data_IF_723025743057
#
_entry.id   IF_723025743057
#
_cell.length_a   1.000
_cell.length_b   1.000
_cell.length_c   1.000
_cell.angle_alpha   90.00
_cell.angle_beta   90.00
_cell.angle_gamma   90.00
#
_symmetry.space_group_name_H-M   'P 1'
#
loop_
_entity.id
_entity.type
_entity.pdbx_description
1 polymer ?
#
# COMPACT_ATOMS: atom_id res chain seq x y z
N UNK A 1 -15.45 16.95 -8.29
CA UNK A 1 -13.89 16.92 -9.10
C UNK A 1 -12.59 16.71 -7.93
N UNK A 2 -12.85 17.80 -6.95
CA UNK A 2 -11.68 17.62 -5.86
C UNK A 2 -11.58 16.01 -4.78
N UNK A 3 -12.55 14.62 -5.03
CA UNK A 3 -11.73 14.09 -4.49
C UNK A 3 -11.97 12.73 -5.48
N UNK A 4 -11.80 13.12 -6.75
CA UNK A 4 -11.28 12.04 -7.96
C UNK A 4 -9.85 12.32 -7.82
N UNK A 5 -9.11 10.42 -7.92
CA UNK A 5 -7.47 10.81 -7.59
C UNK A 5 -7.16 10.44 -6.39
N UNK A 6 -7.98 10.17 -4.88
CA UNK A 6 -7.19 10.02 -3.73
C UNK A 6 -7.37 9.01 -3.28
N UNK A 7 -7.64 8.41 -3.96
CA UNK A 7 -8.05 6.95 -3.70
C UNK A 7 -6.43 5.51 -4.43
N UNK A 8 -5.47 5.29 -3.58
CA UNK A 8 -4.57 4.51 -3.85
C UNK A 8 -3.74 4.31 -3.04
N UNK A 9 -2.47 4.30 -3.31
CA UNK A 9 -1.37 4.04 -2.05
C UNK A 9 -0.26 5.30 -2.10
N UNK A 10 0.36 5.63 -0.96
CA UNK A 10 1.19 6.86 -1.14
C UNK A 10 1.89 6.48 -0.15
N UNK A 11 3.03 6.87 0.04
CA UNK A 11 4.03 7.28 0.86
C UNK A 11 4.93 8.16 2.00
N UNK A 12 4.69 8.43 2.99
CA UNK A 12 4.71 9.32 3.82
C UNK A 12 6.51 9.30 4.62
N UNK A 13 6.55 10.19 5.24
CA UNK A 13 8.34 10.02 6.04
C UNK A 13 7.53 10.50 7.51
N UNK A 14 7.75 9.33 8.28
CA UNK A 14 7.81 9.48 9.61
C UNK A 14 8.88 9.57 10.13
N UNK A 15 8.89 10.49 10.98
CA UNK A 15 10.23 11.35 11.81
C UNK A 15 9.87 10.11 13.22
N UNK A 16 11.37 10.02 13.88
CA UNK A 16 11.36 8.98 15.24
C UNK A 16 10.81 9.96 16.32
N UNK A 17 10.31 9.23 17.41
CA UNK A 17 9.50 9.87 18.60
C UNK A 17 8.24 10.55 18.55
N UNK A 18 7.83 9.97 16.91
CA UNK A 18 6.26 10.47 16.94
C UNK A 18 5.90 9.05 16.56
N UNK A 19 4.51 8.86 17.25
CA UNK A 19 3.74 7.43 17.11
C UNK A 19 3.27 7.12 15.41
N UNK A 20 3.12 6.03 14.79
CA UNK A 20 2.87 5.97 13.68
C UNK A 20 1.16 6.49 13.75
N UNK A 21 0.35 6.31 14.32
CA UNK A 21 -1.22 6.58 15.05
C UNK A 21 -1.06 8.32 14.70
N UNK A 22 -0.63 8.90 15.30
CA UNK A 22 -0.68 10.62 14.74
C UNK A 22 -0.08 10.97 13.61
N UNK A 23 0.72 10.34 12.78
CA UNK A 23 0.79 10.57 11.80
C UNK A 23 -0.04 10.67 10.69
N UNK A 24 -0.54 9.39 10.82
CA UNK A 24 -1.94 8.52 9.98
C UNK A 24 -3.14 10.00 10.28
N UNK A 25 -3.42 10.64 11.83
CA UNK A 25 -4.69 11.41 12.08
C UNK A 25 -4.05 12.81 11.42
N UNK A 26 -2.51 12.97 11.49
CA UNK A 26 -2.49 14.28 11.07
C UNK A 26 -2.54 14.27 9.67
N UNK A 27 -2.49 13.62 8.70
CA UNK A 27 -2.55 13.06 7.57
C UNK A 27 -3.93 13.36 7.29
N UNK A 28 -5.08 12.42 8.07
CA UNK A 28 -6.47 12.55 7.72
C UNK A 28 -6.81 13.66 7.94
N UNK A 29 -6.75 14.69 8.95
CA UNK A 29 -7.78 15.79 9.44
C UNK A 29 -6.77 17.18 8.35
N UNK A 30 -5.81 16.94 7.60
CA UNK A 30 -5.06 17.75 6.87
C UNK A 30 -5.74 17.27 5.37
N UNK A 31 -6.36 16.11 4.87
CA UNK A 31 -6.64 15.99 3.70
C UNK A 31 -8.49 16.74 4.01
N UNK A 32 -8.86 16.33 5.35
CA UNK A 32 -10.09 16.65 5.87
C UNK A 32 -10.22 18.08 5.34
N UNK A 33 -9.36 18.96 6.05
CA UNK A 33 -9.59 20.19 6.07
C UNK A 33 -9.74 20.75 4.42
N UNK A 34 -8.82 20.55 3.73
CA UNK A 34 -8.41 20.95 2.15
C UNK A 34 -9.72 20.44 1.50
N UNK A 35 -10.22 19.08 1.60
CA UNK A 35 -11.59 18.62 0.66
C UNK A 35 -12.60 19.40 1.13
N UNK A 36 -12.61 19.73 2.59
CA UNK A 36 -13.86 21.02 2.91
C UNK A 36 -13.86 22.15 2.41
N UNK A 37 -12.34 22.60 2.89
CA UNK A 37 -12.12 23.86 1.90
C UNK A 37 -12.25 24.14 0.52
N UNK A 38 -12.14 23.21 -0.61
CA UNK A 38 -12.61 23.08 -1.99
C UNK A 38 -13.76 23.53 -1.90
N UNK A 39 -14.42 24.17 -3.12
CA UNK A 39 -15.51 25.02 -3.62
C UNK A 39 -16.02 23.80 -3.88
N UNK A 40 -17.81 23.80 -3.35
CA UNK A 40 -18.45 22.61 -3.06
C UNK A 40 -19.41 22.93 -4.60
N UNK A 41 -20.48 21.98 -4.53
CA UNK A 41 -21.20 21.66 -5.54
C UNK A 41 -22.31 23.16 -5.11
N UNK A 42 -22.90 23.35 -5.96
CA UNK A 42 -23.89 24.66 -5.32
C UNK A 42 -25.18 23.39 -4.58
N UNK A 43 -25.91 24.39 -3.61
CA UNK A 43 -27.20 23.45 -3.35
C UNK A 43 -28.02 23.21 -4.34
N UNK A 44 -28.60 22.04 -4.55
CA UNK A 44 -29.94 21.85 -5.35
C UNK A 44 -30.79 22.96 -5.04
N UNK A 45 -31.66 23.02 -6.16
CA UNK A 45 -32.59 24.02 -6.47
C UNK A 45 -33.41 23.54 -6.30
N UNK A 46 -35.01 23.59 -5.86
CA UNK A 46 -36.01 23.07 -5.90
C UNK A 46 -36.86 24.79 -6.46
N UNK A 47 -37.77 24.16 -7.56
CA UNK A 47 -39.11 24.98 -7.30
C UNK A 47 -40.25 25.45 -6.66
N UNK A 48 -40.26 26.60 -5.81
CA UNK A 48 -41.16 26.58 -4.80
C UNK A 48 -42.26 28.04 -5.27
N UNK A 49 -43.55 27.50 -5.25
CA UNK A 49 -44.57 28.47 -5.97
C UNK A 49 -44.76 29.39 -4.32
N UNK A 50 -44.15 30.86 -4.87
CA UNK A 50 -44.34 31.91 -3.50
C UNK A 50 -45.18 32.91 -3.76
N UNK A 51 -45.97 33.25 -3.03
CA UNK A 51 -46.91 34.60 -3.24
C UNK A 51 -46.24 35.79 -3.30
N UNK A 52 -46.45 36.46 -4.69
CA UNK A 52 -46.32 38.09 -4.96
C UNK A 52 -48.00 38.64 -4.67
N UNK A 53 -47.81 39.78 -3.89
CA UNK A 53 -48.50 40.80 -3.86
C UNK A 53 -48.66 41.30 -5.35
N UNK A 54 -49.87 41.29 -5.82
CA UNK A 54 -50.47 42.09 -7.50
C UNK A 54 -50.45 43.19 -7.35
N UNK A 55 -49.90 44.07 -8.90
CA UNK A 55 -49.49 45.84 -8.22
C UNK A 55 -50.43 46.36 -8.24
N UNK A 56 -52.19 45.68 -7.92
CA UNK A 56 -52.93 46.62 -8.21
C UNK A 56 -53.82 45.87 -6.65
N UNK A 57 -54.38 46.62 -5.75
CA UNK A 57 -54.41 46.77 -3.95
C UNK A 57 -55.70 45.99 -4.09
N UNK A 58 -56.21 44.60 -4.73
CA UNK A 58 -57.55 44.19 -4.64
C UNK A 58 -57.28 42.66 -4.16
N UNK A 59 -56.35 41.99 -2.38
CA UNK A 59 -56.08 40.57 -2.54
C UNK A 59 -56.07 39.13 -3.17
N UNK A 60 -55.04 39.49 -4.28
CA UNK A 60 -55.29 38.30 -5.31
C UNK A 60 -53.88 38.25 -5.54
N UNK A 61 -53.66 36.77 -4.79
CA UNK A 61 -52.10 36.38 -4.78
C UNK A 61 -52.07 35.64 -5.71
N UNK A 62 -50.98 36.02 -6.44
CA UNK A 62 -50.34 35.88 -7.92
C UNK A 62 -49.21 34.66 -7.52
N UNK A 63 -49.23 33.44 -7.58
CA UNK A 63 -47.84 32.37 -7.55
C UNK A 63 -47.13 32.48 -8.66
N UNK A 64 -45.89 33.18 -8.44
CA UNK A 64 -44.97 32.82 -8.96
C UNK A 64 -43.66 32.06 -8.77
N UNK A 65 -43.57 31.08 -9.84
CA UNK A 65 -42.69 30.03 -9.92
C UNK A 65 -40.99 29.93 -9.59
N UNK A 66 -40.96 30.37 -8.35
CA UNK A 66 -38.98 30.56 -8.24
C UNK A 66 -38.27 29.87 -7.78
N UNK A 67 -37.18 29.76 -8.39
CA UNK A 67 -35.86 28.75 -8.18
C UNK A 67 -35.65 29.06 -6.58
N UNK A 68 -35.65 28.16 -5.46
CA UNK A 68 -35.15 28.04 -4.20
C UNK A 68 -33.99 27.47 -3.59
N UNK A 69 -32.46 27.60 -3.56
CA UNK A 69 -32.46 26.70 -2.96
C UNK A 69 -32.53 25.39 -1.96
N UNK A 70 -32.27 24.24 -2.17
CA UNK A 70 -32.99 23.15 -0.78
C UNK A 70 -31.82 23.58 0.66
N UNK A 71 -32.35 23.97 1.20
CA UNK A 71 -31.47 24.57 2.79
C UNK A 71 -30.63 23.62 3.56
N UNK A 72 -31.56 22.44 3.70
CA UNK A 72 -31.09 20.93 3.72
C UNK A 72 -29.66 20.50 3.36
N UNK A 73 -29.27 20.77 2.33
CA UNK A 73 -28.07 20.43 1.77
C UNK A 73 -27.33 21.98 1.63
N UNK A 74 -27.51 22.88 2.30
CA UNK A 74 -26.36 23.98 2.68
C UNK A 74 -25.20 23.63 3.70
N UNK A 75 -23.83 23.97 3.77
CA UNK A 75 -23.11 23.46 4.54
C UNK A 75 -23.28 23.54 5.99
N UNK A 76 -23.95 24.93 6.25
CA UNK A 76 -24.38 25.31 7.72
C UNK A 76 -25.44 24.82 8.54
N UNK A 77 -26.31 23.83 7.53
CA UNK A 77 -27.79 22.91 8.12
C UNK A 77 -26.46 21.32 7.90
N UNK A 78 -25.90 21.12 7.24
CA UNK A 78 -25.18 19.72 6.94
C UNK A 78 -24.50 19.63 7.74
N UNK A 79 -23.32 20.53 8.25
CA UNK A 79 -21.81 20.53 8.74
C UNK A 79 -21.11 20.44 7.65
N UNK A 80 -19.54 19.67 8.19
CA UNK A 80 -18.68 19.73 6.89
C UNK A 80 -19.28 18.16 5.82
N UNK A 81 -18.46 18.80 4.14
CA UNK A 81 -19.07 17.27 3.62
C UNK A 81 -17.90 16.31 3.79
N UNK A 82 -17.47 16.30 4.22
CA UNK A 82 -15.89 15.21 4.62
C UNK A 82 -16.04 14.81 5.92
N UNK A 83 -16.55 13.88 7.06
CA UNK A 83 -16.21 13.90 8.24
C UNK A 83 -15.45 12.86 8.31
N UNK A 84 -15.14 11.82 7.86
CA UNK A 84 -14.14 10.71 8.21
C UNK A 84 -13.86 10.55 6.19
N UNK A 85 -12.24 9.91 6.47
CA UNK A 85 -11.71 9.23 5.44
C UNK A 85 -11.19 7.74 5.99
N UNK A 86 -11.31 6.77 4.94
CA UNK A 86 -11.21 5.37 5.19
C UNK A 86 -9.50 5.01 4.71
N UNK A 87 -8.54 5.66 5.36
CA UNK A 87 -7.23 5.83 5.93
C UNK A 87 -6.72 4.81 6.43
N UNK A 88 -6.02 3.67 5.28
CA UNK A 88 -4.86 2.59 6.14
C UNK A 88 -3.79 2.91 6.31
N UNK A 89 -3.00 1.72 7.54
CA UNK A 89 -1.96 1.81 7.45
C UNK A 89 -0.71 0.64 7.35
N UNK A 90 -0.08 0.61 6.53
CA UNK A 90 0.69 -0.67 6.02
C UNK A 90 1.92 -1.12 7.08
N UNK A 91 2.81 -1.44 7.15
CA UNK A 91 3.65 -2.00 7.94
C UNK A 91 3.87 -0.88 9.26
N UNK A 92 3.55 -1.18 10.52
CA UNK A 92 3.57 0.00 11.63
C UNK A 92 5.03 0.08 12.06
N UNK A 93 5.52 1.24 12.32
CA UNK A 93 7.04 1.83 12.70
C UNK A 93 6.30 1.79 14.10
N UNK A 94 7.13 1.85 14.95
CA UNK A 94 7.25 2.15 16.70
C UNK A 94 7.66 3.83 16.74
N UNK A 95 7.41 4.44 18.10
CA UNK A 95 7.56 5.64 18.26
C UNK A 95 9.21 6.15 17.56
N UNK A 96 9.87 5.06 18.40
CA UNK A 96 11.53 5.30 18.37
C UNK A 96 12.33 5.08 16.93
N UNK A 97 11.24 4.49 15.74
CA UNK A 97 11.99 4.67 14.34
C UNK A 97 11.40 5.21 13.25
N UNK A 98 11.97 5.78 12.63
CA UNK A 98 11.78 6.69 11.53
C UNK A 98 11.68 5.90 10.15
N UNK A 99 11.16 6.80 9.16
CA UNK A 99 11.42 6.28 8.00
C UNK A 99 9.93 6.41 7.16
N UNK A 100 10.05 5.41 5.84
CA UNK A 100 9.47 5.35 4.63
C UNK A 100 7.98 4.82 6.07
N UNK A 101 6.71 5.25 5.85
CA UNK A 101 5.47 4.83 5.98
C UNK A 101 4.25 4.95 5.27
N UNK A 102 3.67 3.88 4.63
CA UNK A 102 2.92 3.68 3.41
C UNK A 102 1.80 4.01 4.16
N UNK A 103 0.99 4.69 3.21
CA UNK A 103 -0.75 5.15 3.56
C UNK A 103 -1.24 4.57 2.64
N UNK A 104 -3.12 4.15 2.56
CA UNK A 104 -3.40 3.80 1.70
C UNK A 104 -5.28 4.89 2.03
N UNK A 105 -5.27 4.71 0.83
CA UNK A 105 -6.37 5.70 1.04
C UNK A 105 -7.73 5.10 0.01
N UNK A 106 -9.22 4.93 0.62
CA UNK A 106 -10.24 4.60 0.15
C UNK A 106 -9.73 3.23 -0.58
N UNK A 107 -10.11 2.75 -2.10
CA UNK A 107 -9.74 1.41 -2.29
C UNK A 107 -8.17 0.94 -2.41
N UNK A 108 -7.49 1.95 -1.88
CA UNK A 108 -5.74 1.40 -1.26
C UNK A 108 -5.74 0.51 -0.19
N UNK A 109 -6.96 0.53 0.55
CA UNK A 109 -6.53 -0.32 1.84
C UNK A 109 -6.38 -2.16 1.30
N UNK A 110 -7.00 -1.88 0.36
CA UNK A 110 -7.19 -3.53 -0.56
C UNK A 110 -5.76 -3.72 -0.86
N UNK A 111 -4.90 -2.42 -1.83
CA UNK A 111 -3.41 -2.81 -1.91
C UNK A 111 -2.52 -2.83 -0.90
N UNK A 112 -3.66 -2.12 -0.01
CA UNK A 112 -2.02 -2.37 1.51
C UNK A 112 -2.21 -3.91 1.59
N UNK A 113 -3.70 -4.41 1.77
CA UNK A 113 -3.50 -6.25 2.46
C UNK A 113 -2.60 -7.03 1.28
N UNK A 114 -2.55 -6.18 -0.35
CA UNK A 114 -2.17 -7.31 -1.35
C UNK A 114 -0.73 -7.27 -0.96
N UNK A 115 -0.26 -6.13 -0.77
CA UNK A 115 1.14 -5.55 -0.98
C UNK A 115 1.65 -6.70 0.63
N UNK A 116 1.04 -6.55 2.13
CA UNK A 116 1.05 -7.36 2.96
C UNK A 116 1.49 -8.72 2.56
N UNK A 117 0.41 -9.39 1.63
CA UNK A 117 0.18 -10.48 1.79
C UNK A 117 1.80 -11.03 0.51
N UNK A 118 2.02 -10.06 -0.49
CA UNK A 118 3.40 -10.31 -1.06
C UNK A 118 4.74 -10.10 -0.52
N UNK A 119 4.47 -10.24 1.16
CA UNK A 119 5.78 -10.19 1.62
C UNK A 119 7.32 -9.44 1.15
N UNK A 120 6.84 -8.05 0.57
CA UNK A 120 7.40 -7.60 -0.17
C UNK A 120 8.40 -6.84 0.71
N UNK A 121 7.94 -6.63 2.01
CA UNK A 121 9.40 -5.42 2.80
C UNK A 121 10.66 -5.61 2.76
N UNK A 122 11.39 -4.65 2.48
CA UNK A 122 12.63 -4.63 2.36
C UNK A 122 13.23 -3.60 3.50
N UNK A 123 13.07 -3.80 4.51
CA UNK A 123 13.73 -2.67 5.35
C UNK A 123 14.82 -2.66 5.81
N UNK A 124 15.36 -1.61 5.10
CA UNK A 124 16.99 -1.69 4.98
C UNK A 124 16.44 -0.07 6.49
N UNK A 125 18.05 -0.80 7.42
CA UNK A 125 17.30 -0.67 8.60
C UNK A 125 18.94 0.01 9.10
N UNK A 126 19.20 1.18 9.35
CA UNK A 126 20.18 1.38 9.66
C UNK A 126 20.10 2.28 11.08
N UNK A 127 21.11 1.10 11.62
CA UNK A 127 21.53 1.51 13.07
C UNK A 127 22.73 1.38 13.43
N UNK A 128 22.68 2.39 14.84
CA UNK A 128 24.17 2.90 15.34
C UNK A 128 24.19 2.50 16.71
N UNK A 129 25.47 2.12 17.03
CA UNK A 129 25.57 1.15 17.79
C UNK A 129 27.04 1.57 19.03
N UNK A 130 27.52 0.76 20.25
CA UNK A 130 28.49 0.93 20.61
C UNK A 130 29.01 0.24 20.92
N UNK A 131 30.59 0.00 20.52
CA UNK A 131 31.20 -1.38 20.95
C UNK A 131 32.35 -1.01 21.78
N UNK A 132 33.19 -1.78 22.28
CA UNK A 132 34.42 -1.91 22.51
C UNK A 132 35.33 -1.97 21.66
N UNK A 133 36.93 -1.37 22.29
CA UNK A 133 38.39 -1.18 21.10
C UNK A 133 38.77 -2.08 20.83
N UNK A 134 38.29 -3.32 21.36
CA UNK A 134 39.11 -4.91 20.95
C UNK A 134 38.59 -5.62 19.51
N UNK A 135 37.13 -4.98 18.93
CA UNK A 135 36.53 -5.49 17.81
C UNK A 135 36.71 -4.96 16.96
N UNK A 136 37.06 -5.74 15.60
CA UNK A 136 37.50 -5.95 14.40
C UNK A 136 36.26 -5.92 13.28
N UNK A 137 36.37 -5.23 12.24
CA UNK A 137 35.52 -5.47 10.96
C UNK A 137 35.46 -6.82 11.00
N UNK A 138 36.44 -7.79 10.63
CA UNK A 138 36.10 -9.25 10.46
C UNK A 138 35.69 -10.06 11.62
N UNK A 139 35.90 -9.63 12.45
CA UNK A 139 34.71 -10.27 13.57
C UNK A 139 32.95 -10.25 13.33
N UNK A 140 32.98 -8.76 13.22
CA UNK A 140 31.81 -8.20 12.69
C UNK A 140 31.36 -9.22 11.34
N UNK A 141 31.72 -9.09 10.57
CA UNK A 141 31.11 -9.64 9.01
C UNK A 141 31.05 -10.78 9.59
N UNK A 142 32.06 -12.25 10.54
CA UNK A 142 31.90 -13.69 10.51
C UNK A 142 30.34 -13.63 10.75
N UNK A 143 30.02 -12.58 12.06
CA UNK A 143 28.76 -12.96 12.52
C UNK A 143 27.46 -12.44 12.28
N UNK A 144 27.77 -11.36 11.26
CA UNK A 144 26.58 -11.26 10.31
C UNK A 144 26.43 -12.42 8.85
N UNK A 145 27.90 -12.71 8.70
CA UNK A 145 27.51 -14.29 8.03
C UNK A 145 27.14 -15.42 8.28
N UNK A 146 27.16 -15.43 9.69
CA UNK A 146 26.30 -16.57 10.42
C UNK A 146 24.79 -16.18 10.69
N UNK A 147 24.49 -14.64 10.73
CA UNK A 147 23.50 -15.04 11.15
C UNK A 147 22.66 -14.82 9.58
N UNK A 148 23.45 -14.65 8.48
CA UNK A 148 22.50 -14.74 7.63
C UNK A 148 22.33 -15.98 6.75
N UNK A 149 23.10 -16.88 6.95
CA UNK A 149 23.36 -18.20 6.57
C UNK A 149 22.06 -18.99 7.26
N UNK A 150 21.98 -18.42 8.50
CA UNK A 150 20.74 -19.07 9.27
C UNK A 150 19.22 -18.89 9.19
N UNK A 151 19.31 -17.90 8.22
CA UNK A 151 17.88 -17.00 8.22
C UNK A 151 17.97 -17.09 6.38
N UNK A 152 19.12 -17.76 5.90
CA UNK A 152 18.88 -18.49 4.65
C UNK A 152 17.90 -19.59 4.45
N UNK A 153 18.19 -20.48 5.52
CA UNK A 153 17.90 -22.03 5.86
C UNK A 153 16.66 -21.46 6.57
N UNK A 154 16.13 -20.21 7.30
CA UNK A 154 14.86 -20.58 7.73
C UNK A 154 14.08 -20.10 6.09
N UNK A 155 14.29 -18.88 5.63
CA UNK A 155 13.73 -18.58 4.54
C UNK A 155 13.27 -19.98 3.86
N UNK A 156 13.98 -21.03 3.25
CA UNK A 156 13.57 -22.06 2.76
C UNK A 156 12.81 -22.93 3.16
N UNK A 157 12.68 -22.92 4.75
CA UNK A 157 11.92 -24.06 5.73
C UNK A 157 10.59 -23.36 5.55
N UNK A 158 10.39 -22.16 5.72
CA UNK A 158 9.26 -21.32 6.08
C UNK A 158 8.43 -21.17 4.42
N UNK A 159 9.28 -21.26 3.70
CA UNK A 159 8.60 -21.43 1.83
C UNK A 159 8.37 -22.39 1.15
N UNK A 160 8.04 -23.68 2.01
CA UNK A 160 6.88 -24.80 1.90
C UNK A 160 7.73 -25.07 0.11
N UNK A 161 8.34 -24.96 -0.31
CA UNK A 161 9.01 -25.02 -1.49
C UNK A 161 10.01 -26.32 -1.71
N UNK A 162 9.48 -27.30 -2.66
CA UNK A 162 10.82 -28.20 -2.69
C UNK A 162 11.82 -27.84 -3.86
N UNK A 163 13.21 -27.82 -3.04
CA UNK A 163 14.04 -27.47 -3.12
C UNK A 163 14.49 -28.00 -4.82
N UNK A 164 14.46 -29.29 -4.99
CA UNK A 164 14.34 -30.38 -5.65
C UNK A 164 14.00 -30.25 -6.98
N UNK A 165 12.50 -28.85 -7.57
CA UNK A 165 11.77 -28.62 -8.19
C UNK A 165 12.76 -27.67 -9.25
N UNK A 166 12.16 -27.48 -10.58
CA UNK A 166 12.80 -26.85 -11.45
C UNK A 166 11.75 -25.16 -10.92
N UNK A 167 10.82 -25.32 -10.32
CA UNK A 167 10.03 -24.29 -10.04
C UNK A 167 10.60 -23.40 -8.88
N UNK A 168 11.52 -24.28 -7.96
CA UNK A 168 12.05 -23.28 -7.13
C UNK A 168 12.70 -22.91 -7.06
N UNK A 169 13.99 -23.50 -8.60
CA UNK A 169 15.47 -23.11 -8.91
C UNK A 169 14.82 -21.91 -9.41
N UNK A 170 13.82 -21.71 -10.54
CA UNK A 170 12.98 -20.48 -10.97
C UNK A 170 12.95 -19.21 -10.24
N UNK A 171 12.55 -19.91 -9.32
CA UNK A 171 11.96 -18.60 -8.09
C UNK A 171 13.29 -18.32 -7.04
N UNK A 172 13.96 -19.20 -7.19
CA UNK A 172 15.25 -18.62 -6.21
C UNK A 172 16.28 -17.88 -7.33
N UNK A 173 16.44 -17.61 -8.72
CA UNK A 173 17.12 -17.60 -9.40
C UNK A 173 16.49 -15.96 -9.60
N UNK A 174 14.92 -15.77 -9.54
CA UNK A 174 14.48 -14.78 -9.36
C UNK A 174 14.37 -14.04 -8.64
N UNK A 175 14.75 -14.37 -7.26
CA UNK A 175 14.76 -13.25 -5.97
C UNK A 175 13.86 -13.60 -5.58
N UNK A 176 11.75 -14.29 -5.66
CA UNK A 176 11.23 -14.40 -5.24
C UNK A 176 11.25 -15.67 -4.14
N UNK A 177 11.75 -16.20 -3.95
CA UNK A 177 11.35 -17.13 -2.47
C UNK A 177 11.20 -16.43 -1.41
N UNK A 178 10.00 -16.29 -0.70
CA UNK A 178 9.32 -15.89 0.36
C UNK A 178 8.71 -17.26 1.33
N UNK A 179 8.35 -16.52 2.21
CA UNK A 179 7.78 -17.65 3.39
C UNK A 179 6.48 -17.79 2.83
N UNK A 180 5.61 -18.64 3.03
CA UNK A 180 4.11 -19.07 2.73
C UNK A 180 3.76 -19.07 3.78
N UNK A 181 2.98 -18.17 4.47
CA UNK A 181 2.07 -17.70 5.46
C UNK A 181 2.28 -17.77 6.57
N UNK A 182 2.52 -17.84 7.91
CA UNK A 182 2.88 -17.00 9.16
C UNK A 182 4.53 -17.83 9.37
N UNK A 183 5.52 -16.90 9.29
CA UNK A 183 6.84 -17.04 9.78
C UNK A 183 7.36 -16.16 10.55
N UNK A 184 8.57 -16.37 11.56
CA UNK A 184 9.24 -15.64 12.17
C UNK A 184 9.58 -15.10 11.28
N UNK A 185 10.24 -13.74 11.63
CA UNK A 185 10.96 -12.23 11.41
C UNK A 185 12.31 -13.36 10.45
N UNK A 186 12.29 -13.15 8.79
CA UNK A 186 13.40 -13.73 8.52
C UNK A 186 14.50 -12.53 8.17
N UNK A 187 15.65 -12.24 7.71
CA UNK A 187 16.19 -11.71 7.32
C UNK A 187 17.15 -12.49 5.68
N UNK A 188 16.67 -11.66 4.89
CA UNK A 188 17.24 -11.84 3.78
C UNK A 188 18.46 -11.58 3.43
N UNK A 189 19.06 -10.31 3.84
CA UNK A 189 20.46 -9.88 3.64
C UNK A 189 21.17 -8.95 4.63
N UNK A 190 22.07 -8.86 5.08
CA UNK A 190 22.71 -7.87 5.74
C UNK A 190 24.17 -7.72 5.61
N UNK A 191 24.30 -6.97 6.04
CA UNK A 191 25.33 -5.68 5.42
C UNK A 191 26.24 -4.55 6.42
N UNK A 192 27.18 -4.40 6.40
CA UNK A 192 27.82 -3.31 7.42
C UNK A 192 28.48 -2.40 6.15
N UNK A 193 27.49 -1.06 6.20
CA UNK A 193 27.71 0.41 5.63
C UNK A 193 29.26 1.03 5.70
N UNK A 194 28.93 1.07 7.18
CA UNK A 194 29.84 1.80 8.49
C UNK A 194 30.69 1.30 9.16
N UNK A 195 31.46 1.44 9.62
CA UNK A 195 32.57 0.38 10.45
C UNK A 195 33.64 1.48 10.86
N UNK A 196 33.39 2.46 12.20
CA UNK A 196 33.78 3.89 12.52
C UNK A 196 33.83 3.60 14.56
N UNK A 197 34.51 2.48 14.96
CA UNK A 197 33.82 2.49 16.68
C UNK A 197 34.28 3.62 17.02
N UNK A 198 33.46 4.09 18.75
CA UNK A 198 32.62 2.78 18.70
C UNK A 198 30.89 2.57 18.03
N UNK A 199 31.03 3.36 16.70
CA UNK A 199 29.98 3.16 16.11
C UNK A 199 29.82 2.63 14.93
N UNK A 200 28.89 1.94 14.25
CA UNK A 200 29.15 1.18 13.00
C UNK A 200 27.02 1.44 12.30
N UNK A 201 27.39 1.09 11.07
CA UNK A 201 25.92 0.99 10.90
C UNK A 201 25.88 0.14 9.63
N UNK A 202 24.60 -1.39 9.70
CA UNK A 202 24.14 -2.14 9.37
C UNK A 202 22.66 -1.83 8.57
N UNK A 203 22.79 -2.53 7.26
CA UNK A 203 21.73 -2.53 6.14
C UNK A 203 21.38 -4.04 6.40
N UNK A 204 19.88 -4.11 6.86
CA UNK A 204 19.43 -5.19 7.52
C UNK A 204 18.27 -5.66 5.83
N UNK A 205 17.76 -6.44 5.09
CA UNK A 205 17.39 -6.58 4.23
C UNK A 205 15.78 -7.72 5.39
N UNK A 206 14.87 -7.93 5.37
CA UNK A 206 13.65 -8.52 6.39
C UNK A 206 12.44 -8.33 5.94
N UNK A 207 11.81 -9.53 6.02
CA UNK A 207 10.55 -10.24 6.25
C UNK A 207 9.54 -10.40 7.79
N UNK A 208 8.72 -9.77 7.48
CA UNK A 208 7.60 -10.18 9.25
C UNK A 208 8.32 -9.66 9.95
N UNK A 209 8.97 -8.69 9.64
CA UNK A 209 10.39 -8.11 11.24
C UNK A 209 9.30 -7.05 11.96
N UNK A 210 9.65 -6.97 12.69
CA UNK A 210 9.51 -6.15 13.96
C UNK A 210 10.70 -4.61 14.37
N UNK A 211 10.09 -3.75 14.41
CA UNK A 211 11.97 -3.05 14.68
C UNK A 211 12.23 -3.11 15.90
N UNK A 212 11.21 -3.87 17.13
CA UNK A 212 11.83 -4.12 18.05
C UNK A 212 12.92 -6.06 18.09
N UNK A 213 12.68 -6.52 17.10
CA UNK A 213 13.36 -7.66 16.69
C UNK A 213 14.82 -7.07 16.23
N UNK A 214 14.75 -6.51 15.47
CA UNK A 214 15.42 -5.43 14.76
C UNK A 214 17.13 -5.28 15.69
N UNK A 215 15.96 -5.24 17.27
CA UNK A 215 16.56 -3.89 18.21
C UNK A 215 17.23 -5.28 19.33
N UNK A 216 16.42 -6.34 18.85
CA UNK A 216 17.07 -7.35 19.56
C UNK A 216 18.12 -8.18 19.10
N UNK A 217 18.07 -8.57 17.53
CA UNK A 217 18.97 -8.96 17.21
C UNK A 217 20.63 -8.28 17.21
N UNK A 218 20.89 -6.58 17.48
CA UNK A 218 21.68 -6.25 17.44
C UNK A 218 22.41 -6.16 18.86
N UNK A 219 21.51 -6.15 19.78
CA UNK A 219 21.67 -6.98 21.29
C UNK A 219 22.55 -8.13 21.54
N UNK A 220 21.87 -9.21 20.42
CA UNK A 220 22.80 -10.83 20.39
C UNK A 220 24.06 -10.74 19.43
N UNK A 221 23.93 -9.34 18.48
CA UNK A 221 25.43 -9.42 17.41
C UNK A 221 26.57 -8.86 18.80
N UNK A 222 26.01 -7.92 19.32
CA UNK A 222 27.02 -7.51 20.69
C UNK A 222 27.46 -8.40 21.59
N UNK A 223 26.55 -9.45 22.26
CA UNK A 223 26.98 -10.52 23.06
C UNK A 223 27.98 -11.62 22.81
N UNK A 224 27.47 -12.11 21.33
CA UNK A 224 28.34 -12.74 20.27
C UNK A 224 30.06 -12.31 19.71
N UNK A 225 29.91 -11.13 20.08
CA UNK A 225 31.10 -10.34 20.17
C UNK A 225 31.83 -10.31 21.22
N UNK A 226 31.10 -10.61 22.46
CA UNK A 226 31.77 -10.32 23.92
C UNK A 226 31.46 -8.65 24.13
N UNK A 227 30.50 -8.62 23.39
CA UNK A 227 30.75 -6.96 24.46
C UNK A 227 29.34 -6.69 24.50
N UNK A 228 28.67 -5.09 24.27
CA UNK A 228 27.21 -4.40 24.33
C UNK A 228 26.83 -3.87 23.40
N UNK A 229 25.76 -4.50 22.32
CA UNK A 229 25.75 -3.48 21.56
C UNK A 229 24.13 -2.96 21.90
N UNK A 230 24.01 -1.27 22.07
CA UNK A 230 22.88 -1.21 21.97
C UNK A 230 22.05 -0.01 20.44
N UNK A 231 20.97 -0.77 20.09
CA UNK A 231 20.82 -0.09 18.73
C UNK A 231 20.04 1.28 19.48
N UNK A 232 20.76 2.64 18.74
CA UNK A 232 20.13 3.99 19.04
C UNK A 232 19.15 4.51 18.33
N UNK A 233 19.40 3.93 16.56
CA UNK A 233 17.77 4.23 15.75
C UNK A 233 17.70 3.06 15.01
N UNK A 234 16.39 3.32 14.36
CA UNK A 234 15.91 2.13 13.38
C UNK A 234 15.45 3.16 12.48
N UNK A 235 16.13 3.30 11.15
CA UNK A 235 15.33 3.97 10.08
C UNK A 235 15.13 3.10 9.07
N UNK A 236 13.63 2.67 8.18
CA UNK A 236 13.05 2.44 7.32
C UNK A 236 13.24 3.00 6.28
N UNK A 237 14.62 2.46 5.17
CA UNK A 237 14.98 3.28 3.75
C UNK A 237 13.51 2.88 2.70
N UNK A 238 12.93 1.66 3.04
CA UNK A 238 12.05 1.02 2.02
C UNK A 238 10.92 -0.12 2.36
N UNK A 239 9.87 -0.31 2.05
CA UNK A 239 8.79 -0.64 2.10
C UNK A 239 8.21 -1.55 1.08
N UNK A 240 8.21 -2.32 0.54
CA UNK A 240 8.08 -2.85 -0.37
C UNK A 240 8.32 -1.66 -1.73
N UNK A 241 7.71 -1.57 -3.24
CA UNK A 241 7.54 -0.23 -3.79
C UNK A 241 8.35 0.96 -3.69
N UNK A 242 8.05 1.05 -2.27
CA UNK A 242 8.05 2.41 -1.77
C UNK A 242 9.71 2.77 -1.25
N UNK A 243 10.19 3.89 -1.41
CA UNK A 243 11.80 4.49 -0.75
C UNK A 243 11.78 5.77 -0.14
N UNK A 244 12.76 5.97 0.28
CA UNK A 244 12.80 7.11 1.05
C UNK A 244 12.52 7.81 -0.22
N UNK A 245 12.75 8.39 -1.08
CA UNK A 245 12.76 9.17 -2.10
C UNK A 245 11.08 9.29 -2.28
N UNK A 246 10.42 8.57 -2.65
CA UNK A 246 9.37 8.49 -2.64
C UNK A 246 8.01 9.03 -1.38
N UNK A 247 8.69 8.92 -0.51
CA UNK A 247 8.30 9.62 1.34
C UNK A 247 7.96 11.40 0.97
N UNK A 248 6.57 10.99 1.30
CA UNK A 248 6.39 12.83 1.25
C UNK A 248 6.91 12.93 2.91
N UNK A 249 7.87 14.14 2.77
CA UNK A 249 7.71 14.87 4.09
C UNK A 249 6.42 15.98 4.75
N UNK A 250 6.75 16.02 5.66
CA UNK A 250 5.80 16.61 6.66
C UNK A 250 5.27 17.62 6.14
N UNK A 251 5.93 18.65 5.02
CA UNK A 251 5.56 19.70 4.90
C UNK A 251 4.75 19.35 3.47
N UNK A 252 5.06 18.35 2.78
CA UNK A 252 3.79 17.76 1.91
C UNK A 252 2.48 17.33 2.27
N UNK A 253 2.50 17.06 3.32
CA UNK A 253 1.25 16.28 3.31
C UNK A 253 -0.23 17.17 2.90
N UNK A 254 -0.42 17.25 1.78
CA UNK A 254 -1.44 18.33 1.72
C UNK A 254 -1.64 17.39 0.10
N UNK A 255 -3.13 17.62 0.35
CA UNK A 255 -4.29 16.99 -0.85
C UNK A 255 -3.14 16.96 -2.83
N UNK A 256 -2.49 18.08 -2.82
CA UNK A 256 -2.41 18.19 -4.02
C UNK A 256 -1.14 17.19 -4.58
N UNK A 257 -0.31 17.50 -3.49
CA UNK A 257 1.30 16.44 -3.04
C UNK A 257 1.05 14.67 -3.23
N UNK A 258 -0.11 14.32 -2.26
CA UNK A 258 -0.78 13.36 -1.95
C UNK A 258 -1.03 12.37 -3.35
N UNK A 259 -2.24 13.23 -4.27
CA UNK A 259 -2.96 12.96 -4.92
C UNK A 259 -1.46 12.19 -6.40
N UNK A 260 -0.37 13.49 -6.74
CA UNK A 260 0.53 13.48 -7.28
C UNK A 260 1.20 12.03 -7.03
N UNK A 261 1.62 11.92 -5.91
CA UNK A 261 2.24 10.39 -5.12
C UNK A 261 1.74 9.73 -5.37
N UNK A 262 0.19 9.49 -5.16
CA UNK A 262 -0.51 8.22 -6.01
C UNK A 262 -0.24 7.65 -7.11
N UNK A 263 -0.62 9.19 -8.25
CA UNK A 263 -0.50 8.82 -9.79
C UNK A 263 1.59 8.08 -9.51
N UNK A 264 1.96 8.59 -9.34
CA UNK A 264 3.56 8.67 -9.80
C UNK A 264 4.08 7.22 -9.33
N UNK A 265 2.99 6.74 -8.11
CA UNK A 265 3.54 4.94 -7.82
C UNK A 265 2.40 4.30 -8.33
N UNK A 266 1.30 4.46 -8.91
CA UNK A 266 0.57 3.92 -9.40
C UNK A 266 1.08 2.18 -10.26
N UNK A 267 2.07 2.94 -11.28
CA UNK A 267 2.33 1.80 -11.94
C UNK A 267 3.25 0.89 -11.32
N UNK A 268 4.34 1.71 -10.85
CA UNK A 268 5.08 0.95 -9.76
C UNK A 268 4.66 -0.03 -9.12
N UNK A 269 3.49 0.35 -8.23
CA UNK A 269 2.53 -0.93 -7.25
C UNK A 269 2.07 -2.25 -8.26
N UNK A 270 0.98 -1.40 -9.46
CA UNK A 270 0.13 -2.07 -10.73
C UNK A 270 1.45 -3.43 -10.94
N UNK A 271 2.65 -2.69 -11.53
CA UNK A 271 3.91 -3.77 -12.08
C UNK A 271 4.26 -4.95 -11.16
N UNK A 272 4.19 -4.30 -9.50
CA UNK A 272 4.86 -5.82 -8.78
C UNK A 272 3.85 -6.36 -8.09
N UNK A 273 2.60 -6.10 -7.99
CA UNK A 273 1.84 -6.98 -7.86
C UNK A 273 1.76 -7.78 -8.72
N UNK A 274 1.55 -7.72 -10.32
CA UNK A 274 1.87 -8.81 -11.11
C UNK A 274 2.38 -9.48 -10.92
N UNK A 275 3.84 -9.20 -11.03
CA UNK A 275 4.98 -10.05 -10.62
C UNK A 275 4.91 -10.84 -9.51
N UNK A 276 4.31 -10.56 -8.48
CA UNK A 276 3.88 -11.44 -7.35
C UNK A 276 2.66 -12.15 -7.44
N UNK A 277 2.02 -11.70 -7.73
CA UNK A 277 0.69 -12.28 -7.74
C UNK A 277 0.51 -13.14 -9.09
N UNK A 278 0.73 -12.82 -10.30
CA UNK A 278 0.75 -13.89 -11.38
C UNK A 278 1.44 -14.81 -11.20
N UNK A 279 2.27 -15.32 -10.34
CA UNK A 279 3.12 -16.57 -9.89
C UNK A 279 2.03 -17.22 -8.98
N UNK A 280 1.02 -16.95 -8.41
CA UNK A 280 0.00 -17.69 -7.34
C UNK A 280 -0.53 -18.73 -8.27
N UNK A 281 -0.69 -18.60 -9.75
CA UNK A 281 -2.33 -18.90 -10.41
C UNK A 281 -1.70 -20.44 -11.03
N UNK A 282 -0.15 -20.81 -10.79
CA UNK A 282 0.02 -21.65 -11.53
C UNK A 282 0.20 -23.00 -10.46
N UNK A 283 -0.90 -23.06 -9.51
CA UNK A 283 -0.41 -24.26 -8.75
C UNK A 283 -1.86 -25.04 -8.92
N UNK A 284 -2.04 -26.63 -9.12
CA UNK A 284 -2.68 -27.23 -9.75
C UNK A 284 -4.10 -27.57 -8.43
N UNK A 285 -4.85 -26.71 -7.76
CA UNK A 285 -5.74 -26.96 -6.67
C UNK A 285 -6.82 -26.39 -7.00
N UNK A 286 -7.21 -25.54 -7.93
CA UNK A 286 -8.28 -24.97 -8.40
C UNK A 286 -8.86 -25.30 -9.92
N UNK A 287 -8.87 -26.25 -10.03
CA UNK A 287 -9.88 -27.15 -11.32
C UNK A 287 -11.06 -27.86 -10.63
N UNK A 288 -11.77 -26.79 -10.20
CA UNK A 288 -13.47 -27.03 -10.26
C UNK A 288 -13.85 -25.89 -9.61
N UNK A 289 -14.67 -25.20 -10.85
CA UNK A 289 -15.08 -23.73 -10.65
C UNK A 289 -15.09 -22.83 -11.40
N UNK A 290 -15.00 -23.16 -12.84
CA UNK A 290 -15.01 -22.44 -13.94
C UNK A 290 -16.03 -21.95 -14.28
N UNK A 291 -17.00 -20.63 -13.76
CA UNK A 291 -17.57 -19.77 -15.49
C UNK A 291 -17.99 -18.56 -14.74
N UNK A 292 -18.00 -17.81 -15.64
CA UNK A 292 -18.03 -16.19 -15.15
C UNK A 292 -17.67 -15.30 -14.96
N UNK A 293 -16.68 -14.54 -15.18
CA UNK A 293 -16.06 -13.45 -14.80
C UNK A 293 -15.30 -12.75 -16.54
N UNK A 294 -15.85 -12.50 -17.87
CA UNK A 294 -15.14 -12.41 -19.13
C UNK A 294 -16.15 -11.99 -19.68
N UNK A 295 -17.26 -10.78 -19.87
CA UNK A 295 -17.90 -10.39 -20.65
C UNK A 295 -18.46 -8.89 -19.51
N UNK A 296 -17.66 -7.54 -19.58
CA UNK A 296 -18.30 -6.38 -19.63
C UNK A 296 -17.22 -5.56 -20.02
N UNK A 297 -17.13 -5.35 -20.75
CA UNK A 297 -16.47 -4.15 -21.75
C UNK A 297 -16.90 -4.22 -23.40
N UNK A 298 -18.02 -3.32 -23.37
CA UNK A 298 -18.54 -2.95 -24.84
C UNK A 298 -19.72 -3.04 -25.32
N UNK A 299 -20.20 -1.46 -25.05
CA UNK A 299 -21.26 -1.29 -25.29
C UNK A 299 -20.80 -0.34 -26.61
N UNK A 300 -21.56 -0.49 -27.82
CA UNK A 300 -22.34 0.30 -28.93
C UNK A 300 -23.01 -0.55 -29.89
N UNK A 301 -24.32 0.05 -30.27
CA UNK A 301 -24.74 -1.29 -30.95
C UNK A 301 -25.36 -0.77 -32.53
N UNK A 302 -25.41 -1.66 -33.39
CA UNK A 302 -25.92 -1.30 -35.07
C UNK A 302 -26.85 -2.57 -35.15
N UNK A 303 -27.51 -1.74 -36.56
CA UNK A 303 -28.91 -2.27 -36.66
C UNK A 303 -28.64 -3.68 -38.03
N UNK A 304 -29.60 -4.56 -37.47
CA UNK A 304 -30.41 -4.83 -38.84
C UNK A 304 -29.80 -5.67 -40.29
N UNK A 305 -29.98 -6.56 -40.44
CA UNK A 305 -30.19 -7.06 -41.65
C UNK A 305 -30.23 -8.81 -41.68
N UNK A 306 -31.48 -9.73 -42.11
CA UNK A 306 -31.40 -11.15 -43.22
C UNK A 306 -30.41 -11.18 -43.70
N UNK A 307 -30.45 -12.53 -43.60
CA UNK A 307 -30.49 -13.48 -45.02
C UNK A 307 -29.96 -14.88 -44.82
N UNK A 308 -30.96 -15.26 -45.09
CA UNK A 308 -31.12 -17.05 -45.38
C UNK A 308 -29.70 -17.50 -46.45
N UNK A 309 -29.37 -19.09 -46.53
CA UNK A 309 -28.79 -19.96 -47.11
C UNK A 309 -28.02 -21.10 -46.35
N UNK A 310 -28.70 -22.06 -46.01
CA UNK A 310 -28.84 -23.51 -46.52
C UNK A 310 -27.44 -24.05 -47.46
N UNK A 311 -27.24 -25.06 -47.43
CA UNK A 311 -26.31 -26.39 -47.68
C UNK A 311 -24.91 -26.96 -47.62
N UNK A 312 -25.88 -27.94 -47.41
CA UNK A 312 -24.66 -29.25 -48.06
C UNK A 312 -23.04 -29.95 -47.27
N UNK A 313 -23.12 -30.89 -47.12
CA UNK A 313 -22.99 -32.44 -47.25
C UNK A 313 -22.19 -33.19 -46.12
N UNK A 314 -22.16 -34.04 -46.32
CA UNK A 314 -20.65 -35.38 -45.68
C UNK A 314 -21.44 -36.22 -44.69
N UNK A 315 -22.00 -37.52 -44.98
CA UNK A 315 -21.92 -38.67 -44.64
C UNK A 315 -21.03 -39.29 -44.16
N UNK A 316 -21.15 -40.22 -42.81
CA UNK A 316 -21.03 -41.38 -42.82
C UNK A 316 -19.32 -41.65 -42.04
N UNK A 317 -18.79 -42.13 -40.76
CA UNK A 317 -18.55 -43.90 -40.91
C UNK A 317 -19.25 -44.31 -39.63
N UNK A 318 -19.85 -45.55 -39.41
CA UNK A 318 -20.39 -46.53 -38.14
C UNK A 318 -18.94 -47.58 -37.66
N UNK A 319 -18.96 -47.85 -36.42
CA UNK A 319 -17.91 -48.72 -35.52
C UNK A 319 -17.72 -50.03 -35.83
N UNK A 320 -16.64 -50.23 -35.24
CA UNK A 320 -16.14 -51.89 -35.60
C UNK A 320 -14.99 -51.95 -34.46
#
# INVERSE_FOLDING_TARGET
MAAAGLAGLFAVYKPAGVAWGRVRDAVETRLLRELNAAPGRAPRQRVRFLPTPAPGGGGAVELVATRVPVLADHPLVRGPRFKKLKIGAGHRLDVKASGVFVLGVGHGNKLLTDLYNCHLTKVGAVALFRLSDHITREKLERILAVIQGTNQKALLMYSNIDMKTQEAYELAVKGLIRPMGKSPPIITAVRCLQFALPEFQLEIHCLHETQQYLRKMVHEIGLELKSSAVCTQVRRIRDGVFTVDDALPRTQWNLQSIQEAIQNCQLKVETELEKTLGHGESSPLHQLGGTQLSMLCRSVPEQSHSTARQGWDGQQKERG
#
